data_IF_852527987518
#
_entry.id   IF_852527987518
#
_cell.length_a   1.000
_cell.length_b   1.000
_cell.length_c   1.000
_cell.angle_alpha   90.00
_cell.angle_beta   90.00
_cell.angle_gamma   90.00
#
_symmetry.space_group_name_H-M   'P 1'
#
loop_
_entity.id
_entity.type
_entity.pdbx_description
1 polymer ?
#
# COMPACT_ATOMS: atom_id res chain seq x y z
N UNK A 1 20.10 1.44 -7.31
CA UNK A 1 19.80 2.30 -6.89
C UNK A 1 20.28 2.16 -5.12
N UNK A 2 20.32 3.41 -4.71
CA UNK A 2 20.35 4.01 -2.89
C UNK A 2 18.88 4.12 -2.32
N UNK A 3 18.62 3.03 -1.31
CA UNK A 3 17.42 2.96 -0.22
C UNK A 3 17.59 3.66 0.57
N UNK A 4 17.06 4.82 1.53
CA UNK A 4 16.71 5.24 2.57
C UNK A 4 15.41 3.94 3.15
N UNK A 5 15.51 3.20 4.20
CA UNK A 5 15.04 2.44 4.98
C UNK A 5 14.16 2.98 5.87
N UNK A 6 13.16 3.04 6.28
CA UNK A 6 12.51 3.71 7.42
C UNK A 6 11.47 2.11 7.90
N UNK A 7 12.02 2.07 9.33
CA UNK A 7 11.31 1.08 10.05
C UNK A 7 9.86 1.53 10.31
N UNK A 8 8.75 -0.02 10.64
CA UNK A 8 7.50 0.50 11.52
C UNK A 8 7.80 1.12 12.89
N UNK A 9 6.52 1.44 13.21
CA UNK A 9 6.22 1.77 14.78
C UNK A 9 6.57 1.28 15.68
N UNK A 10 7.43 1.44 16.66
CA UNK A 10 7.57 0.72 17.94
C UNK A 10 9.46 0.23 17.26
N UNK A 11 10.34 0.85 16.22
CA UNK A 11 11.33 0.10 15.66
C UNK A 11 12.32 1.60 15.57
N UNK A 12 13.38 0.51 14.98
CA UNK A 12 15.02 1.51 14.90
C UNK A 12 15.71 0.99 13.87
N UNK A 13 16.83 1.60 13.04
CA UNK A 13 17.71 1.46 12.27
C UNK A 13 18.00 0.62 12.38
N UNK A 14 18.75 -0.51 13.61
CA UNK A 14 19.12 -1.35 14.08
C UNK A 14 18.28 -2.38 13.67
N UNK A 15 16.92 -2.43 14.26
CA UNK A 15 16.09 -3.44 14.25
C UNK A 15 15.71 -3.79 12.87
N UNK A 16 15.71 -2.66 12.07
CA UNK A 16 15.14 -2.73 10.83
C UNK A 16 16.05 -3.38 9.70
N UNK A 17 17.18 -2.61 10.18
CA UNK A 17 18.39 -3.78 9.52
C UNK A 17 18.20 -5.11 9.73
N UNK A 18 17.82 -5.48 10.97
CA UNK A 18 17.49 -7.08 10.98
C UNK A 18 16.53 -7.45 10.76
N UNK A 19 15.47 -7.03 10.23
CA UNK A 19 14.31 -7.03 9.85
C UNK A 19 14.40 -7.60 8.01
N UNK A 20 14.77 -6.64 7.68
CA UNK A 20 15.12 -6.39 6.06
C UNK A 20 16.51 -6.88 5.64
N UNK A 21 17.20 -7.97 6.38
CA UNK A 21 18.50 -8.31 6.82
C UNK A 21 18.39 -9.04 5.27
N UNK A 22 17.74 -10.31 4.78
CA UNK A 22 17.75 -11.34 4.06
C UNK A 22 17.45 -10.88 2.52
N UNK A 23 16.55 -9.49 3.27
CA UNK A 23 16.30 -8.92 1.45
C UNK A 23 17.42 -8.50 1.45
N UNK A 24 17.52 -7.38 1.93
CA UNK A 24 19.12 -6.41 1.89
C UNK A 24 20.10 -7.09 1.38
N UNK A 25 20.49 -8.02 2.22
CA UNK A 25 21.82 -9.04 1.51
C UNK A 25 21.46 -9.76 -0.15
N UNK A 26 20.01 -10.32 -0.38
CA UNK A 26 19.78 -10.85 -1.59
C UNK A 26 20.18 -10.28 -2.29
N UNK A 27 19.43 -8.74 -2.51
CA UNK A 27 20.06 -7.31 -3.45
C UNK A 27 21.29 -6.45 -3.00
N UNK A 28 21.71 -6.88 -2.46
CA UNK A 28 22.97 -6.29 -2.64
C UNK A 28 23.75 -7.07 -3.35
N UNK A 29 23.80 -8.35 -2.96
CA UNK A 29 24.69 -9.91 -3.44
C UNK A 29 24.42 -9.41 -4.69
N UNK A 30 23.23 -9.22 -5.26
CA UNK A 30 22.93 -9.28 -6.72
C UNK A 30 23.39 -7.87 -7.59
N UNK A 31 23.91 -6.86 -7.16
CA UNK A 31 24.16 -5.25 -7.37
C UNK A 31 23.27 -4.15 -7.58
N UNK A 32 22.09 -4.49 -7.03
CA UNK A 32 20.71 -4.16 -7.18
C UNK A 32 20.70 -2.79 -6.45
N UNK A 33 21.32 -3.06 -5.52
CA UNK A 33 21.07 -2.26 -4.33
C UNK A 33 21.69 -1.47 -3.15
N UNK A 34 21.43 -0.71 -2.60
CA UNK A 34 22.42 -0.25 -1.03
C UNK A 34 21.20 0.42 -0.36
N UNK A 35 21.86 -0.12 1.05
CA UNK A 35 20.65 0.44 1.67
C UNK A 35 21.33 1.85 3.18
N UNK A 36 20.38 2.79 3.42
CA UNK A 36 20.63 3.07 4.46
C UNK A 36 19.09 2.93 5.38
N UNK A 37 19.84 2.86 6.58
CA UNK A 37 18.84 2.67 7.93
C UNK A 37 18.73 4.11 8.40
N UNK A 38 17.17 4.37 8.90
CA UNK A 38 17.36 5.73 9.55
C UNK A 38 15.82 5.47 10.80
N UNK A 39 15.54 5.99 11.69
CA UNK A 39 14.27 5.79 12.28
C UNK A 39 14.38 7.59 12.58
N UNK A 40 12.47 7.48 13.16
CA UNK A 40 12.04 8.26 14.27
C UNK A 40 13.30 8.46 15.37
N UNK A 41 12.53 9.92 15.72
CA UNK A 41 13.19 11.09 16.56
C UNK A 41 12.49 10.13 18.10
N UNK A 42 11.30 9.96 17.82
CA UNK A 42 10.76 9.79 19.17
C UNK A 42 10.98 8.44 19.89
N UNK A 43 11.49 8.40 21.05
CA UNK A 43 12.08 7.13 21.99
C UNK A 43 10.81 7.02 22.51
N UNK A 44 10.33 5.60 22.39
CA UNK A 44 9.35 5.08 23.43
C UNK A 44 9.49 3.55 23.79
N UNK A 45 8.62 3.26 24.97
CA UNK A 45 8.26 1.67 25.38
C UNK A 45 7.37 1.91 24.41
N UNK A 46 7.37 0.17 23.73
CA UNK A 46 6.26 -1.25 23.94
C UNK A 46 5.15 -1.06 24.47
N UNK A 47 3.77 -1.42 23.70
CA UNK A 47 3.04 -1.75 24.59
C UNK A 47 2.93 -2.69 25.77
N UNK A 48 2.09 -2.76 26.61
CA UNK A 48 2.35 -3.48 27.65
C UNK A 48 2.26 -5.46 27.00
N UNK A 49 2.39 -5.99 27.20
CA UNK A 49 2.27 -7.20 26.52
C UNK A 49 2.96 -7.37 25.21
N UNK A 50 4.02 -6.20 24.72
CA UNK A 50 4.69 -6.55 23.30
C UNK A 50 6.02 -6.64 23.47
N UNK A 51 6.33 -6.45 24.84
CA UNK A 51 7.66 -5.94 25.08
C UNK A 51 8.89 -6.57 24.29
N UNK A 52 8.25 -7.99 23.93
CA UNK A 52 9.94 -8.70 23.62
C UNK A 52 9.24 -8.85 21.47
N UNK A 53 8.52 -8.11 20.83
CA UNK A 53 8.05 -8.23 19.89
C UNK A 53 8.58 -7.42 18.55
N UNK A 54 9.10 -5.80 19.04
CA UNK A 54 9.46 -5.48 18.16
C UNK A 54 10.90 -5.00 18.35
N UNK A 55 11.52 -5.87 19.19
CA UNK A 55 13.22 -6.54 19.41
C UNK A 55 13.79 -5.66 20.45
N UNK A 56 14.99 -5.25 19.75
CA UNK A 56 16.02 -4.37 20.93
C UNK A 56 15.77 -3.07 21.32
N UNK A 57 15.91 -2.36 22.63
CA UNK A 57 15.41 -1.50 22.72
C UNK A 57 17.08 -0.87 22.04
N UNK A 58 17.06 0.58 22.29
CA UNK A 58 15.50 1.85 22.32
C UNK A 58 14.82 2.06 21.19
N UNK A 59 13.80 2.13 21.22
CA UNK A 59 12.67 2.09 20.29
C UNK A 59 12.19 3.31 19.96
N UNK A 60 11.53 3.16 18.56
CA UNK A 60 11.29 4.98 18.16
C UNK A 60 10.05 4.49 17.53
N UNK A 61 9.03 5.74 17.32
CA UNK A 61 7.78 5.85 16.61
C UNK A 61 8.59 7.43 15.58
N UNK A 62 8.15 7.92 14.32
CA UNK A 62 8.13 8.89 13.03
C UNK A 62 7.12 9.77 13.88
N UNK A 63 5.96 9.17 14.58
CA UNK A 63 5.38 9.96 14.74
C UNK A 63 4.75 9.75 16.59
N UNK A 64 4.39 10.90 17.33
CA UNK A 64 4.56 10.88 18.75
C UNK A 64 3.19 10.76 18.92
N UNK A 65 2.46 10.11 19.13
CA UNK A 65 1.12 8.86 19.81
C UNK A 65 1.32 9.54 21.13
N UNK A 66 1.02 10.40 22.02
CA UNK A 66 1.07 10.69 23.28
C UNK A 66 0.04 10.10 23.64
N UNK A 67 -0.89 9.52 23.40
CA UNK A 67 -2.31 8.81 23.77
C UNK A 67 -2.68 7.85 22.75
N UNK A 68 -2.38 6.31 23.04
CA UNK A 68 -3.25 5.62 21.75
C UNK A 68 -2.28 4.21 21.81
N UNK A 69 -2.93 3.10 21.95
CA UNK A 69 -2.59 1.67 21.51
C UNK A 69 -2.65 1.69 20.38
N UNK A 70 -1.59 0.89 19.85
CA UNK A 70 -1.32 0.96 18.23
C UNK A 70 -1.64 -0.27 17.79
N UNK A 71 -2.35 -1.20 18.81
CA UNK A 71 -3.48 -2.41 19.07
C UNK A 71 -5.11 -1.83 19.07
N UNK A 72 -5.22 -0.80 19.21
CA UNK A 72 -6.89 0.06 19.24
C UNK A 72 -7.14 -0.36 17.61
N UNK A 73 -6.75 0.04 16.84
CA UNK A 73 -6.38 -0.41 15.00
C UNK A 73 -7.13 -1.93 15.02
N UNK A 74 -5.80 -2.63 15.44
CA UNK A 74 -5.55 -3.86 15.64
C UNK A 74 -7.10 -5.00 15.83
N UNK A 75 -7.33 -4.64 16.97
CA UNK A 75 -8.61 -4.78 17.86
C UNK A 75 -10.13 -4.24 16.89
N UNK A 76 -9.95 -3.30 16.56
CA UNK A 76 -11.19 -2.84 15.67
C UNK A 76 -11.36 -3.37 14.21
N UNK A 77 -10.19 -3.98 13.72
CA UNK A 77 -10.31 -4.88 12.61
C UNK A 77 -11.35 -6.25 12.52
N UNK A 78 -11.23 -7.14 13.14
CA UNK A 78 -11.96 -7.71 13.52
C UNK A 78 -13.27 -7.58 13.19
N UNK A 79 -14.10 -6.70 13.89
CA UNK A 79 -15.06 -6.35 13.36
C UNK A 79 -15.00 -5.47 12.01
N UNK A 80 -14.67 -5.16 11.36
CA UNK A 80 -14.87 -4.58 9.86
C UNK A 80 -16.21 -5.71 9.43
N UNK A 81 -17.00 -4.42 9.01
CA UNK A 81 -18.26 -4.92 7.89
C UNK A 81 -17.60 -5.76 6.49
N UNK A 82 -17.69 -6.91 6.07
CA UNK A 82 -17.83 -7.51 4.81
C UNK A 82 -17.86 -6.81 3.52
N UNK A 83 -17.30 -6.80 2.71
CA UNK A 83 -17.81 -5.91 1.18
C UNK A 83 -17.19 -4.23 1.22
N UNK A 84 -16.93 -3.51 1.98
CA UNK A 84 -16.62 -2.43 1.97
C UNK A 84 -15.36 -2.77 0.96
N UNK A 85 -14.84 -1.19 0.35
CA UNK A 85 -13.47 -0.93 -0.53
C UNK A 85 -12.12 -0.84 0.98
N UNK A 86 -11.20 -0.90 -0.11
CA UNK A 86 -9.92 -0.70 1.11
C UNK A 86 -10.41 0.90 1.91
N UNK A 87 -11.05 1.45 1.12
CA UNK A 87 -10.86 3.42 1.32
C UNK A 87 -12.31 3.40 2.35
N UNK A 88 -13.16 2.75 2.50
CA UNK A 88 -14.34 2.38 3.12
C UNK A 88 -14.26 2.32 4.06
N UNK A 89 -12.92 0.70 4.32
CA UNK A 89 -12.88 0.33 5.62
C UNK A 89 -11.81 1.29 6.36
N UNK A 90 -11.46 1.98 5.80
CA UNK A 90 -10.23 3.04 6.65
C UNK A 90 -10.92 4.30 7.36
N UNK A 91 -11.73 4.49 6.76
CA UNK A 91 -12.16 5.98 6.94
C UNK A 91 -12.88 4.80 8.35
N UNK A 92 -13.35 3.54 8.60
CA UNK A 92 -13.97 2.78 9.67
C UNK A 92 -13.34 3.32 10.75
N UNK A 93 -11.62 3.73 10.72
CA UNK A 93 -10.56 3.62 11.60
C UNK A 93 -10.38 5.25 12.43
N UNK A 94 -11.05 6.12 11.42
CA UNK A 94 -10.99 7.50 11.70
C UNK A 94 -12.00 7.77 13.24
N UNK A 95 -11.30 8.30 13.56
CA UNK A 95 -11.94 8.45 15.49
C UNK A 95 -13.37 9.15 14.94
N UNK A 96 -14.10 8.63 16.19
CA UNK A 96 -15.60 9.25 16.12
C UNK A 96 -15.37 10.98 16.45
N UNK A 97 -14.24 11.27 17.32
CA UNK A 97 -13.92 12.78 17.66
C UNK A 97 -12.68 12.98 17.34
N UNK A 98 -12.63 13.96 16.49
CA UNK A 98 -11.29 14.64 16.06
C UNK A 98 -9.79 14.21 17.29
N UNK A 99 -9.08 13.17 16.63
CA UNK A 99 -8.12 13.47 17.80
C UNK A 99 -7.37 14.45 17.36
N UNK A 100 -7.26 15.16 18.97
CA UNK A 100 -5.90 16.19 18.92
C UNK A 100 -4.75 15.83 18.27
N UNK A 101 -4.82 15.91 16.72
CA UNK A 101 -2.99 15.31 16.88
C UNK A 101 -2.52 16.22 16.59
N UNK A 102 -1.22 16.66 16.93
CA UNK A 102 -0.09 17.22 16.82
C UNK A 102 0.21 17.53 15.43
N UNK A 103 -0.36 18.37 14.44
CA UNK A 103 0.08 18.13 13.27
C UNK A 103 1.31 18.12 12.65
N UNK A 104 1.70 19.32 13.66
CA UNK A 104 3.31 20.34 13.94
C UNK A 104 4.18 18.65 14.15
N UNK A 105 3.90 18.05 14.89
CA UNK A 105 5.05 16.75 15.34
C UNK A 105 5.30 15.60 13.37
N UNK A 106 3.83 15.46 13.24
CA UNK A 106 4.05 14.88 11.74
C UNK A 106 4.65 16.19 10.32
N UNK A 107 4.95 16.76 10.59
CA UNK A 107 5.46 17.81 10.00
C UNK A 107 7.00 17.71 9.82
N UNK A 108 7.06 17.57 11.22
CA UNK A 108 8.87 18.17 11.80
C UNK A 108 9.16 16.32 11.27
N UNK A 109 8.14 15.21 11.67
CA UNK A 109 9.15 13.93 11.47
C UNK A 109 9.14 13.88 9.78
N UNK A 110 8.44 14.23 8.80
CA UNK A 110 8.77 14.44 7.26
C UNK A 110 9.72 15.50 6.74
N UNK A 111 9.91 16.64 7.66
CA UNK A 111 11.05 17.71 7.69
C UNK A 111 12.27 16.66 7.76
N UNK A 112 12.23 15.80 8.99
CA UNK A 112 13.29 15.19 9.34
C UNK A 112 13.87 14.42 8.44
N UNK A 113 12.73 13.18 7.72
CA UNK A 113 13.01 12.25 6.57
C UNK A 113 13.87 13.01 5.48
N UNK A 114 12.85 14.17 4.77
CA UNK A 114 13.64 15.06 3.74
C UNK A 114 14.72 15.22 3.96
N UNK A 115 15.46 15.89 4.97
CA UNK A 115 16.94 16.00 5.88
C UNK A 115 17.76 15.06 5.70
N UNK A 116 17.33 14.34 6.12
CA UNK A 116 18.18 12.42 5.71
C UNK A 116 18.54 12.23 4.49
N UNK A 117 17.02 12.75 3.70
CA UNK A 117 17.43 12.83 2.29
C UNK A 117 18.69 13.17 1.27
N UNK A 118 17.59 14.78 1.96
CA UNK A 118 19.18 16.07 1.54
C UNK A 118 20.59 15.87 1.46
N UNK A 119 20.63 15.28 2.96
CA UNK A 119 22.21 15.16 3.31
C UNK A 119 23.08 13.80 2.77
N UNK A 120 22.24 12.91 2.04
CA UNK A 120 22.80 12.11 1.23
C UNK A 120 22.29 11.90 0.06
N UNK A 121 23.22 12.96 -1.20
CA UNK A 121 22.64 12.65 -2.43
C UNK A 121 22.11 11.43 -3.42
N UNK A 122 22.87 10.79 -2.96
CA UNK A 122 23.12 8.97 -4.10
C UNK A 122 21.55 8.62 -3.44
N UNK A 123 20.85 8.89 -2.37
CA UNK A 123 19.27 8.05 -2.07
C UNK A 123 18.63 8.78 -3.02
N UNK A 124 17.79 7.92 -3.71
CA UNK A 124 16.76 7.90 -5.30
C UNK A 124 15.73 6.72 -5.04
N UNK A 125 16.09 6.33 -3.78
CA UNK A 125 14.77 5.24 -3.43
C UNK A 125 14.34 5.30 -2.23
N UNK A 126 12.86 4.85 -1.85
CA UNK A 126 12.72 5.03 -0.41
C UNK A 126 12.20 3.52 -0.31
N UNK A 127 12.82 3.11 0.94
CA UNK A 127 11.68 1.52 1.28
C UNK A 127 11.08 1.59 2.67
N UNK A 128 9.91 1.55 3.40
CA UNK A 128 9.02 1.84 4.52
C UNK A 128 8.66 0.47 4.95
N UNK A 129 8.20 0.11 6.05
CA UNK A 129 7.14 -0.75 6.73
C UNK A 129 6.27 -0.26 7.41
N UNK A 130 5.01 -0.28 7.43
CA UNK A 130 4.33 0.01 8.28
C UNK A 130 4.03 1.63 8.41
N UNK A 131 4.24 1.93 9.58
CA UNK A 131 4.60 3.58 9.73
C UNK A 131 5.69 3.94 9.20
N UNK A 132 6.95 3.42 9.29
CA UNK A 132 7.74 3.73 7.84
C UNK A 132 7.52 3.91 6.47
N UNK A 133 6.53 2.86 6.17
CA UNK A 133 5.98 3.16 4.67
C UNK A 133 4.71 3.96 4.32
N UNK A 134 4.10 4.70 5.37
CA UNK A 134 3.37 5.82 5.57
C UNK A 134 3.83 6.81 5.80
N UNK A 135 4.84 7.04 6.02
CA UNK A 135 6.11 8.09 6.16
C UNK A 135 6.58 7.71 4.74
N UNK A 136 7.19 6.97 4.08
CA UNK A 136 7.65 6.65 2.64
C UNK A 136 6.95 7.49 1.32
N UNK A 137 5.49 6.73 1.85
CA UNK A 137 4.30 7.48 0.83
C UNK A 137 4.34 9.02 0.99
N UNK A 138 4.22 9.45 2.13
CA UNK A 138 4.00 11.16 2.83
C UNK A 138 4.70 11.51 1.82
N UNK A 139 6.50 11.19 1.95
CA UNK A 139 7.52 11.87 1.13
C UNK A 139 7.09 11.92 -0.06
N UNK A 140 6.81 10.82 -1.00
CA UNK A 140 6.44 10.92 -2.45
C UNK A 140 4.96 11.48 -2.88
N UNK A 141 4.84 11.73 -1.61
CA UNK A 141 2.78 12.49 -2.49
C UNK A 141 3.57 14.11 -2.79
N UNK A 142 4.45 14.21 -1.23
CA UNK A 142 4.75 15.52 -1.04
C UNK A 142 5.49 16.09 -2.00
N UNK A 143 6.53 15.13 -2.69
CA UNK A 143 7.21 15.07 -3.71
C UNK A 143 6.46 15.45 -4.83
N UNK A 144 5.65 14.64 -5.53
CA UNK A 144 4.51 14.35 -6.36
C UNK A 144 3.47 16.15 -6.32
N UNK A 145 3.45 16.79 -5.53
CA UNK A 145 2.82 17.84 -5.36
C UNK A 145 4.03 19.34 -5.13
N UNK A 146 4.81 18.91 -4.98
CA UNK A 146 5.62 20.22 -5.03
C UNK A 146 6.57 20.45 -6.51
N UNK A 147 6.17 18.70 -7.47
CA UNK A 147 6.29 19.16 -8.84
C UNK A 147 5.13 19.53 -9.40
N UNK A 148 3.75 18.81 -9.27
CA UNK A 148 3.03 19.56 -9.76
C UNK A 148 2.74 21.40 -9.79
N UNK A 149 2.79 21.58 -8.74
CA UNK A 149 2.30 23.13 -7.71
C UNK A 149 3.29 23.98 -8.43
N UNK A 150 4.93 23.27 -8.21
CA UNK A 150 6.02 24.43 -8.21
C UNK A 150 6.93 24.03 -9.15
N UNK A 151 6.88 23.00 -9.74
CA UNK A 151 7.58 22.50 -10.84
C UNK A 151 8.85 22.19 -10.72
N UNK A 152 9.22 21.70 -8.73
CA UNK A 152 10.64 21.05 -8.13
C UNK A 152 10.32 19.59 -8.42
N UNK A 153 11.65 19.01 -9.07
CA UNK A 153 12.16 18.05 -9.45
C UNK A 153 11.95 16.87 -8.67
N UNK A 154 11.19 15.89 -8.49
CA UNK A 154 10.65 14.65 -7.92
C UNK A 154 12.30 13.93 -7.39
N UNK A 155 12.77 14.07 -6.57
CA UNK A 155 14.43 13.08 -6.40
C UNK A 155 14.21 11.42 -6.00
N UNK A 156 13.11 11.17 -5.34
CA UNK A 156 13.18 9.73 -4.89
C UNK A 156 12.34 9.07 -6.85
N UNK A 157 12.91 8.22 -7.17
CA UNK A 157 12.50 7.31 -8.48
C UNK A 157 12.11 6.24 -8.55
N UNK A 158 11.74 6.01 -7.22
CA UNK A 158 11.39 4.28 -6.54
C UNK A 158 10.83 4.39 -5.60
N UNK A 159 9.72 3.42 -5.15
CA UNK A 159 9.89 2.95 -3.40
C UNK A 159 9.24 1.74 -3.31
N UNK A 160 9.83 1.10 -2.43
CA UNK A 160 8.92 -0.25 -1.68
C UNK A 160 8.08 -0.06 -0.91
N UNK A 161 7.20 -0.34 -0.43
CA UNK A 161 6.23 -0.30 0.55
C UNK A 161 5.91 -1.56 1.35
N UNK A 162 6.39 -2.16 2.44
CA UNK A 162 6.14 -3.35 3.09
C UNK A 162 4.99 -3.10 4.00
N UNK A 163 3.75 -3.69 4.17
CA UNK A 163 2.17 -3.68 4.76
C UNK A 163 2.18 -1.82 4.94
N UNK A 164 2.22 -1.17 3.84
CA UNK A 164 2.22 0.57 4.08
C UNK A 164 0.33 0.48 4.05
N UNK A 165 0.51 2.00 4.57
CA UNK A 165 -0.95 2.68 4.47
C UNK A 165 -0.65 3.80 3.68
N UNK A 166 -1.84 4.46 2.98
CA UNK A 166 -1.96 5.80 1.99
C UNK A 166 -1.28 7.13 2.84
N UNK A 167 -0.97 8.01 1.77
CA UNK A 167 0.17 9.07 2.75
C UNK A 167 -1.06 10.01 3.58
N UNK A 168 -0.01 10.54 4.10
CA UNK A 168 -0.84 11.26 4.81
C UNK A 168 -0.19 12.68 4.44
N UNK A 169 -1.53 14.03 3.73
CA UNK A 169 -0.87 14.52 2.93
C UNK A 169 -2.11 16.25 4.12
N UNK A 170 -1.29 17.67 4.21
CA UNK A 170 -2.08 18.43 5.05
C UNK A 170 -3.26 18.99 3.96
N UNK A 171 -4.24 19.10 4.84
CA UNK A 171 -5.48 19.59 4.82
C UNK A 171 -5.79 20.85 5.92
N UNK A 172 -5.69 22.05 5.14
CA UNK A 172 -6.15 23.03 6.55
C UNK A 172 -4.79 23.19 7.57
N UNK A 173 -5.29 23.05 8.75
CA UNK A 173 -4.30 23.30 10.00
C UNK A 173 -4.31 21.77 10.17
N UNK A 174 -4.19 20.59 9.68
CA UNK A 174 -4.20 19.09 9.85
C UNK A 174 -3.64 18.52 8.32
N UNK A 175 -3.79 17.33 8.35
CA UNK A 175 -3.36 16.08 7.79
C UNK A 175 -4.54 14.93 7.32
N UNK A 176 -4.59 14.69 6.05
CA UNK A 176 -5.96 13.46 5.67
C UNK A 176 -5.07 12.41 5.01
N UNK A 177 -5.75 11.23 5.22
CA UNK A 177 -5.15 10.10 4.69
C UNK A 177 -5.04 10.61 2.83
N UNK A 178 -4.52 10.52 1.70
CA UNK A 178 -4.98 11.02 0.57
C UNK A 178 -5.68 9.38 0.12
N UNK A 179 -6.74 9.19 0.12
CA UNK A 179 -7.23 8.27 -0.74
C UNK A 179 -7.85 8.61 -1.97
N UNK A 180 -7.34 7.23 -3.00
CA UNK A 180 -7.69 7.12 -4.22
C UNK A 180 -9.57 7.23 -4.46
N UNK A 181 -10.16 7.09 -4.00
CA UNK A 181 -11.50 7.48 -4.55
C UNK A 181 -12.29 9.04 -3.95
N UNK A 182 -11.47 9.88 -3.11
CA UNK A 182 -11.05 10.94 -3.03
C UNK A 182 -10.47 12.04 -3.70
N UNK A 183 -9.33 11.46 -4.38
CA UNK A 183 -8.22 12.43 -4.64
C UNK A 183 -7.39 11.79 -5.79
N UNK A 184 -7.56 10.69 -6.12
CA UNK A 184 -7.19 10.16 -7.41
C UNK A 184 -5.49 9.44 -7.14
N UNK A 185 -5.08 9.45 -8.06
CA UNK A 185 -3.29 9.30 -8.07
C UNK A 185 -2.76 10.03 -6.76
N UNK A 186 -2.09 9.73 -5.79
CA UNK A 186 -1.31 11.30 -5.15
C UNK A 186 0.10 10.28 -5.32
N UNK A 187 0.66 9.44 -5.87
CA UNK A 187 2.14 9.11 -5.81
C UNK A 187 2.69 8.31 -7.33
N UNK A 188 3.28 9.02 -8.47
CA UNK A 188 3.23 8.84 -9.84
C UNK A 188 4.44 8.23 -10.03
N UNK A 189 5.29 8.16 -9.17
CA UNK A 189 6.45 6.79 -9.75
C UNK A 189 6.07 5.70 -9.34
N UNK A 190 7.27 5.19 -10.08
CA UNK A 190 7.08 3.62 -9.81
C UNK A 190 7.09 3.20 -8.53
N UNK A 191 6.41 2.30 -8.06
CA UNK A 191 5.96 1.49 -6.82
C UNK A 191 5.84 0.00 -6.55
N UNK A 192 6.17 -0.41 -5.57
CA UNK A 192 6.17 -2.09 -5.38
C UNK A 192 6.14 -2.22 -4.02
N UNK A 193 4.49 -2.89 -3.70
CA UNK A 193 3.77 -3.37 -2.78
C UNK A 193 3.96 -4.38 -2.50
N UNK A 194 4.75 -4.55 -1.25
CA UNK A 194 4.75 -5.97 -0.61
C UNK A 194 3.96 -6.12 0.77
N UNK A 195 2.45 -7.07 0.85
CA UNK A 195 2.06 -7.08 1.82
C UNK A 195 1.79 -8.64 2.21
N UNK A 196 1.15 -9.36 3.49
CA UNK A 196 0.70 -10.55 3.20
C UNK A 196 -0.89 -10.74 3.62
N UNK A 197 -1.50 -11.38 3.01
CA UNK A 197 -3.16 -11.41 2.64
C UNK A 197 -3.88 -11.86 3.68
N UNK A 198 -2.91 -12.74 4.82
CA UNK A 198 -2.97 -13.01 6.28
C UNK A 198 -2.86 -11.44 7.36
N UNK A 199 -2.40 -10.13 6.69
CA UNK A 199 -2.11 -9.27 7.31
C UNK A 199 -3.51 -8.43 8.09
N UNK A 200 -3.91 -8.10 9.23
CA UNK A 200 -5.63 -7.71 9.95
C UNK A 200 -5.85 -6.30 8.76
N UNK A 201 -4.32 -5.72 8.27
CA UNK A 201 -4.33 -4.15 7.62
C UNK A 201 -3.86 -4.39 6.65
N UNK A 202 -4.58 -5.57 5.71
CA UNK A 202 -4.36 -5.97 4.24
C UNK A 202 -5.16 -4.67 3.42
N UNK A 203 -6.26 -4.10 3.92
CA UNK A 203 -7.10 -3.44 3.39
C UNK A 203 -5.98 -1.88 2.98
N UNK A 204 -5.34 -1.90 4.00
CA UNK A 204 -4.40 -0.54 4.28
C UNK A 204 -3.64 -0.15 3.31
N UNK A 205 -2.92 -1.46 2.95
CA UNK A 205 -2.04 -1.68 1.79
C UNK A 205 -2.68 -1.45 0.11
N UNK A 206 -3.66 -1.91 0.20
CA UNK A 206 -4.57 -2.15 -1.17
C UNK A 206 -4.50 -1.01 -1.28
N UNK A 207 -5.04 0.36 -0.15
CA UNK A 207 -5.73 1.42 -0.38
C UNK A 207 -4.50 2.30 -0.90
N UNK A 208 -3.15 2.07 0.15
CA UNK A 208 -1.78 2.33 -0.54
C UNK A 208 -1.76 2.26 -1.95
N UNK A 209 -1.82 0.73 -2.46
CA UNK A 209 -1.97 0.82 -4.31
C UNK A 209 -2.53 1.14 -4.63
N UNK A 210 -4.22 1.50 -4.66
CA UNK A 210 -4.87 2.72 -5.43
C UNK A 210 -4.48 3.83 -5.15
N UNK A 211 -3.93 4.68 -4.20
CA UNK A 211 -3.23 6.03 -4.50
C UNK A 211 -2.23 6.14 -5.07
N UNK A 212 -1.72 5.19 -5.41
CA UNK A 212 -0.18 5.21 -6.78
C UNK A 212 -0.63 4.75 -8.19
N UNK A 213 0.29 5.42 -8.94
CA UNK A 213 0.28 5.09 -10.37
C UNK A 213 0.22 3.78 -10.90
N UNK A 214 -1.15 3.49 -11.09
CA UNK A 214 -1.30 1.58 -11.13
C UNK A 214 -0.11 1.23 -12.67
N UNK A 215 -0.09 2.29 -13.54
CA UNK A 215 0.44 1.34 -14.94
C UNK A 215 1.83 0.91 -14.54
N UNK A 216 2.60 1.52 -12.78
CA UNK A 216 3.77 1.83 -12.65
C UNK A 216 3.94 0.83 -11.36
N UNK A 217 2.82 0.80 -10.67
CA UNK A 217 2.97 -0.60 -9.57
C UNK A 217 2.95 -1.78 -9.61
N UNK A 218 3.48 -2.27 -8.94
CA UNK A 218 4.11 -3.65 -8.56
C UNK A 218 3.13 -4.09 -7.57
N UNK A 219 2.26 -5.16 -7.16
CA UNK A 219 2.06 -6.15 -6.25
C UNK A 219 2.53 -7.63 -5.77
N UNK A 220 2.91 -7.72 -4.50
CA UNK A 220 3.29 -8.84 -4.46
C UNK A 220 2.52 -9.33 -2.67
N UNK A 221 1.90 -10.46 -2.85
CA UNK A 221 1.71 -11.40 -1.57
C UNK A 221 2.46 -12.42 -1.27
N UNK A 222 2.83 -12.14 0.70
CA UNK A 222 4.22 -12.76 0.87
C UNK A 222 3.22 -14.10 2.08
N UNK A 223 1.77 -13.69 1.85
CA UNK A 223 1.22 -14.68 2.45
C UNK A 223 0.95 -15.07 4.03
N UNK A 224 2.00 -13.92 4.35
CA UNK A 224 2.04 -14.07 6.16
C UNK A 224 1.20 -13.09 6.94
N UNK A 225 1.73 -12.73 8.02
CA UNK A 225 0.93 -11.43 8.85
C UNK A 225 1.33 -10.21 8.44
N UNK A 226 1.15 -9.51 9.59
CA UNK A 226 1.70 -8.01 9.16
C UNK A 226 3.35 -7.95 10.02
N UNK A 227 4.31 -8.41 8.76
CA UNK A 227 5.78 -8.67 8.98
C UNK A 227 6.40 -8.40 7.66
N UNK A 228 7.67 -8.04 7.35
CA UNK A 228 8.21 -8.04 6.73
C UNK A 228 8.90 -9.59 6.87
N UNK A 229 8.62 -10.52 5.38
CA UNK A 229 9.25 -11.64 4.68
C UNK A 229 10.43 -12.09 4.72
N UNK A 230 11.13 -13.02 5.76
CA UNK A 230 12.60 -13.29 5.32
C UNK A 230 12.77 -14.93 5.12
N UNK A 231 11.84 -16.16 4.79
CA UNK A 231 11.97 -16.77 4.22
C UNK A 231 12.70 -16.78 2.60
N UNK A 232 13.00 -17.59 2.56
CA UNK A 232 14.18 -17.84 1.09
C UNK A 232 13.01 -17.75 0.10
N UNK A 233 11.89 -18.39 -0.38
CA UNK A 233 11.12 -18.37 -1.14
C UNK A 233 10.76 -16.46 -1.81
N UNK A 234 10.06 -16.35 -1.00
CA UNK A 234 9.84 -14.37 -0.81
C UNK A 234 10.88 -13.95 -0.86
N UNK A 235 12.01 -14.11 -0.13
CA UNK A 235 13.04 -12.98 -0.75
C UNK A 235 13.70 -13.14 -2.13
N UNK A 236 13.56 -14.53 -2.37
CA UNK A 236 13.86 -14.75 -4.10
C UNK A 236 12.97 -14.02 -4.79
N UNK A 237 11.90 -14.54 -4.73
CA UNK A 237 10.68 -13.79 -5.59
C UNK A 237 10.45 -11.89 -5.62
N UNK A 238 10.50 -11.28 -4.65
CA UNK A 238 11.02 -10.41 -3.97
C UNK A 238 12.35 -9.62 -5.11
N UNK A 239 13.18 -10.40 -5.06
CA UNK A 239 14.34 -10.15 -5.82
C UNK A 239 13.99 -9.95 -7.00
N UNK A 240 13.60 -11.02 -7.54
CA UNK A 240 13.32 -11.04 -9.22
C UNK A 240 12.67 -9.90 -9.28
N UNK A 241 11.34 -9.81 -8.90
CA UNK A 241 10.64 -8.58 -9.00
C UNK A 241 11.34 -7.18 -8.96
N UNK A 242 12.40 -7.07 -8.09
CA UNK A 242 13.26 -5.50 -7.90
C UNK A 242 13.75 -5.52 -9.48
N UNK A 243 14.39 -6.92 -9.34
CA UNK A 243 15.33 -6.61 -10.49
C UNK A 243 14.98 -5.99 -11.83
N UNK A 244 13.56 -6.59 -12.04
CA UNK A 244 12.52 -6.57 -13.49
C UNK A 244 12.66 -4.80 -13.35
N UNK A 245 12.14 -4.49 -12.13
CA UNK A 245 11.69 -2.53 -12.01
C UNK A 245 12.98 -2.08 -12.01
N UNK A 246 14.03 -1.97 -11.51
CA UNK A 246 15.13 -1.29 -11.49
C UNK A 246 15.74 -1.46 -13.08
N UNK A 247 15.92 -2.68 -13.83
CA UNK A 247 16.17 -2.62 -15.09
C UNK A 247 15.48 -1.77 -16.03
N UNK A 248 14.24 -1.54 -15.93
CA UNK A 248 13.15 -0.68 -16.54
C UNK A 248 13.71 0.69 -16.03
N UNK A 249 13.87 1.41 -14.76
CA UNK A 249 13.86 2.75 -14.35
C UNK A 249 14.98 3.15 -14.58
N UNK A 250 16.40 2.02 -15.10
CA UNK A 250 17.50 2.35 -15.58
C UNK A 250 17.87 2.59 -17.00
N UNK A 251 16.64 1.79 -17.73
CA UNK A 251 16.61 2.21 -19.13
C UNK A 251 16.22 3.80 -19.73
N UNK A 252 17.46 4.35 -20.59
CA UNK A 252 16.52 5.49 -20.79
C UNK A 252 15.26 5.47 -21.23
N UNK A 253 14.65 6.68 -20.94
CA UNK A 253 13.48 6.61 -21.44
C UNK A 253 13.81 7.02 -23.02
N UNK A 254 13.96 6.42 -23.77
CA UNK A 254 13.54 6.83 -25.37
C UNK A 254 12.97 8.13 -25.71
N UNK A 255 13.40 8.97 -25.91
CA UNK A 255 12.50 10.75 -26.38
C UNK A 255 11.43 10.71 -26.99
N UNK A 256 10.92 11.38 -25.94
CA UNK A 256 9.66 11.92 -27.00
C UNK A 256 9.75 11.35 -28.65
N UNK A 257 9.21 10.22 -28.80
CA UNK A 257 9.12 9.89 -30.19
C UNK A 257 7.55 10.62 -30.71
N UNK A 258 7.05 11.43 -31.00
CA UNK A 258 5.96 12.18 -31.52
C UNK A 258 6.68 13.64 -31.26
N UNK A 259 7.49 14.24 -32.19
CA UNK A 259 7.51 15.30 -33.11
C UNK A 259 8.54 14.83 -34.51
N UNK A 260 6.92 14.85 -35.44
CA UNK A 260 7.28 15.06 -36.83
C UNK A 260 6.00 14.71 -37.35
N UNK A 261 4.91 15.27 -37.72
CA UNK A 261 5.49 16.75 -38.74
C UNK A 261 4.44 15.97 -39.97
N UNK A 262 3.83 17.35 -40.72
CA UNK A 262 2.72 16.64 -41.72
C UNK A 262 3.17 15.67 -42.91
N UNK A 263 2.43 15.11 -42.82
CA UNK A 263 2.70 14.83 -44.83
C UNK A 263 0.57 14.75 -45.20
N UNK A 264 -0.29 15.49 -46.01
CA UNK A 264 -0.84 15.65 -46.28
C UNK A 264 -1.09 14.49 -47.58
N UNK A 265 -2.19 13.92 -47.54
CA UNK A 265 -2.54 13.19 -48.56
C UNK A 265 -4.12 13.76 -48.96
N UNK A 266 -4.40 14.32 -49.47
CA UNK A 266 -5.51 14.53 -50.51
C UNK A 266 -6.17 13.55 -51.29
N UNK A 267 -7.29 13.03 -51.19
CA UNK A 267 -7.67 12.81 -52.46
C UNK A 267 -9.61 12.63 -52.42
N UNK A 268 -9.96 14.16 -52.63
CA UNK A 268 -11.82 14.06 -52.86
C UNK A 268 -12.65 12.76 -53.16
N UNK A 269 -13.90 13.51 -52.93
CA UNK A 269 -15.04 13.15 -53.22
C UNK A 269 -15.57 12.34 -54.12
N UNK A 270 -17.06 11.85 -53.78
CA UNK A 270 -17.60 11.51 -54.57
C UNK A 270 -18.99 11.35 -53.79
N UNK A 271 -19.84 11.76 -53.89
CA UNK A 271 -21.49 11.78 -53.77
C UNK A 271 -22.42 10.56 -55.09
N UNK A 272 -22.92 9.45 -54.39
CA UNK A 272 -23.95 9.21 -55.16
C UNK A 272 -25.22 7.60 -54.35
N UNK A 273 -25.98 8.65 -53.48
CA UNK A 273 -27.76 8.22 -54.29
C UNK A 273 -28.15 6.90 -53.92
N UNK A 274 -29.31 6.31 -53.26
CA UNK A 274 -30.22 5.83 -53.26
C UNK A 274 -30.87 5.03 -52.24
N UNK A 275 -32.02 5.53 -51.06
CA UNK A 275 -33.29 5.04 -51.71
C UNK A 275 -33.72 3.65 -51.16
N UNK A 276 -34.44 3.31 -50.39
CA UNK A 276 -35.38 1.90 -49.70
C UNK A 276 -35.61 2.56 -48.09
N UNK A 277 -36.86 2.30 -49.01
CA UNK A 277 -37.59 2.02 -47.42
C UNK A 277 -38.28 0.84 -46.67
N UNK A 278 -38.78 1.22 -45.33
CA UNK A 278 -39.80 0.67 -44.62
C UNK A 278 -39.33 -0.67 -43.55
N UNK A 279 -39.27 -0.22 -42.57
CA UNK A 279 -40.26 -0.60 -41.16
C UNK A 279 -41.03 -1.92 -41.18
N UNK A 280 -41.41 -2.16 -39.62
CA UNK A 280 -40.75 -3.09 -38.69
C UNK A 280 -41.22 -4.12 -37.84
N UNK A 281 -40.54 -5.32 -37.99
CA UNK A 281 -41.26 -6.17 -36.87
C UNK A 281 -41.01 -7.06 -35.16
N UNK A 282 -41.77 -6.87 -34.33
CA UNK A 282 -42.09 -7.45 -33.16
C UNK A 282 -40.91 -8.31 -32.28
N UNK A 283 -40.84 -7.78 -30.83
CA UNK A 283 -41.21 -8.68 -30.00
C UNK A 283 -40.77 -10.00 -30.02
N UNK A 284 -39.92 -10.55 -28.99
CA UNK A 284 -39.95 -11.79 -28.06
C UNK A 284 -39.86 -11.58 -26.58
N UNK A 285 -40.80 -12.01 -25.63
CA UNK A 285 -40.38 -11.89 -24.49
C UNK A 285 -40.60 -13.57 -24.29
N UNK A 286 -39.60 -14.29 -22.86
CA UNK A 286 -39.56 -15.19 -22.17
C UNK A 286 -38.61 -14.69 -21.21
N UNK A 287 -39.64 -14.96 -19.88
CA UNK A 287 -40.07 -15.63 -18.35
C UNK A 287 -38.50 -15.57 -17.74
N UNK A 288 -38.77 -15.41 -16.21
CA UNK A 288 -39.96 -15.63 -15.06
C UNK A 288 -39.52 -16.79 -14.40
N UNK A 289 -38.86 -16.48 -13.71
CA UNK A 289 -39.03 -17.20 -12.29
C UNK A 289 -38.48 -16.72 -11.06
N UNK A 290 -39.75 -16.66 -9.99
CA UNK A 290 -40.37 -16.10 -8.87
C UNK A 290 -40.02 -17.54 -7.59
N UNK A 291 -39.37 -17.44 -6.67
CA UNK A 291 -40.23 -18.46 -5.79
C UNK A 291 -39.90 -18.41 -4.56
N UNK A 292 -40.62 -17.86 -3.85
CA UNK A 292 -41.11 -17.25 -2.57
C UNK A 292 -41.38 -18.50 -1.95
N UNK A 293 -40.50 -18.28 -0.96
CA UNK A 293 -41.19 -19.01 0.91
C UNK A 293 -40.54 -18.15 1.80
N UNK A 294 -41.72 -17.74 2.94
CA UNK A 294 -41.45 -16.87 4.29
C UNK A 294 -41.22 -18.28 5.35
N UNK A 295 -40.66 -17.89 6.40
CA UNK A 295 -40.70 -18.26 7.31
C UNK A 295 -40.30 -17.93 8.52
N UNK A 296 -40.79 -17.13 9.64
CA UNK A 296 -40.29 -15.98 10.76
C UNK A 296 -40.12 -17.36 11.80
N UNK A 297 -38.56 -16.67 12.62
CA UNK A 297 -39.50 -17.20 13.85
C UNK A 297 -38.40 -17.03 14.79
N UNK A 298 -38.80 -15.70 16.25
CA UNK A 298 -38.45 -15.20 17.20
C UNK A 298 -38.27 -16.14 18.21
N UNK A 299 -37.10 -15.47 18.93
CA UNK A 299 -36.45 -16.36 20.25
C UNK A 299 -34.80 -16.02 20.32
N UNK A 300 -34.07 -15.93 21.62
CA UNK A 300 -33.78 -15.29 22.55
C UNK A 300 -32.43 -15.28 23.34
N UNK A 301 -32.85 -14.03 23.96
CA UNK A 301 -31.24 -13.64 25.08
C UNK A 301 -31.30 -15.19 25.87
N UNK A 302 -29.81 -15.74 25.94
CA UNK A 302 -29.29 -15.99 27.28
C UNK A 302 -27.46 -16.14 26.92
N UNK A 303 -26.77 -15.36 28.13
CA UNK A 303 -25.65 -15.72 27.80
C UNK A 303 -25.25 -16.36 28.38
N UNK A 304 -23.70 -16.35 27.79
CA UNK A 304 -22.82 -17.76 28.59
C UNK A 304 -21.31 -16.67 28.15
N UNK A 305 -20.76 -16.36 29.15
CA UNK A 305 -19.25 -16.77 30.06
C UNK A 305 -18.26 -16.91 28.77
N UNK A 306 -17.35 -15.97 28.89
CA UNK A 306 -15.84 -16.28 28.61
C UNK A 306 -15.26 -17.25 29.48
N UNK A 307 -14.33 -17.90 28.03
CA UNK A 307 -12.60 -18.59 28.41
C UNK A 307 -12.23 -18.67 27.33
N UNK A 308 -11.07 -18.47 27.25
CA UNK A 308 -9.98 -18.26 25.78
C UNK A 308 -9.95 -19.17 25.45
N UNK A 309 -10.14 -19.46 23.99
CA UNK A 309 -9.79 -19.90 22.63
C UNK A 309 -8.82 -19.78 22.08
N UNK A 310 -7.42 -19.42 22.23
CA UNK A 310 -6.87 -18.95 21.66
C UNK A 310 -5.33 -20.00 21.35
N UNK A 311 -5.61 -20.92 22.04
CA UNK A 311 -4.16 -21.94 22.01
C UNK A 311 -4.68 -23.45 21.60
N UNK A 312 -5.97 -23.71 21.04
CA UNK A 312 -6.23 -25.67 20.33
C UNK A 312 -6.51 -25.33 19.17
N UNK A 313 -5.69 -24.61 18.00
CA UNK A 313 -6.40 -25.08 16.41
C UNK A 313 -4.46 -25.10 15.56
N UNK A 314 -3.09 -25.69 16.85
CA UNK A 314 -2.24 -26.26 16.22
C UNK A 314 -2.01 -27.49 16.41
N UNK A 315 -3.20 -28.18 16.51
CA UNK A 315 -3.29 -29.48 15.64
C UNK A 315 -4.42 -30.14 15.21
N UNK A 316 -4.76 -30.16 14.09
CA UNK A 316 -5.09 -31.29 13.43
C UNK A 316 -5.47 -30.75 12.11
N UNK A 317 -4.74 -31.51 11.17
CA UNK A 317 -4.63 -30.76 9.58
C UNK A 317 -6.02 -31.23 8.62
N UNK A 318 -5.79 -30.17 8.06
CA UNK A 318 -7.29 -30.40 7.17
C UNK A 318 -6.93 -30.53 5.53
N UNK A 319 -6.80 -31.16 4.78
CA UNK A 319 -6.62 -31.65 3.40
C UNK A 319 -6.97 -30.87 2.66
N UNK A 320 -6.31 -30.60 1.99
CA UNK A 320 -6.26 -29.45 0.87
C UNK A 320 -7.39 -30.10 -0.44
N UNK A 321 -8.46 -29.71 -1.18
CA UNK A 321 -8.92 -30.01 -1.79
C UNK A 321 -8.32 -29.01 -3.17
N UNK A 322 -7.66 -28.92 -4.38
CA UNK A 322 -7.64 -28.32 -5.57
C UNK A 322 -7.69 -27.18 -5.71
N UNK A 323 -6.60 -26.55 -6.04
CA UNK A 323 -6.44 -25.45 -7.11
C UNK A 323 -5.79 -26.02 -8.19
N UNK A 324 -6.16 -25.61 -9.62
CA UNK A 324 -5.48 -25.88 -10.57
C UNK A 324 -4.59 -24.69 -11.21
N UNK A 325 -3.58 -24.41 -10.92
CA UNK A 325 -2.09 -23.98 -11.42
C UNK A 325 -2.42 -24.24 -12.90
N UNK A 326 -2.72 -22.81 -13.48
CA UNK A 326 -2.88 -22.71 -15.00
C UNK A 326 -1.11 -21.83 -14.91
N UNK A 327 -0.48 -22.57 -15.93
CA UNK A 327 1.02 -22.36 -15.98
C UNK A 327 0.58 -21.70 -17.64
N UNK A 328 1.24 -20.21 -17.68
CA UNK A 328 1.81 -19.41 -19.10
C UNK A 328 2.41 -19.70 -19.87
N UNK A 329 2.41 -20.10 -20.67
CA UNK A 329 3.64 -20.21 -22.24
C UNK A 329 3.77 -19.14 -22.44
#
# INVERSE_FOLDING_TARGET
MRFLCLPGAYGSAKNFGVQLGPFAKHMGDRGLATFAFTQGAHEVEPPLGWENYFGSRPLYRFIDTVEGDAFEVVRRVRHIPRGLSPEATLRLFKPDKPIEFNWQTFRDALDGVFKTIDDDPEIDGLIGYSEGAMMAASICAEENRRWEESGIPRRIKFAIFFAGSPPLVAEGDGFVAKLADEHGTAIDIPTFHVFGSNDPLVYSSVALYNACNQEHAQLYDHGLGHLVPRDADNVEQLGDTLSVVINKINKPQDADANADGDEEADLGSDKVSGSGTQTPVSEFAADGYTISSSASSSASSAGLTAESDLDLRSSLGAESDGIVKIQLT
#
